data_IF_741162290673
#
_entry.id   IF_741162290673
#
_cell.length_a   1.000
_cell.length_b   1.000
_cell.length_c   1.000
_cell.angle_alpha   90.00
_cell.angle_beta   90.00
_cell.angle_gamma   90.00
#
_symmetry.space_group_name_H-M   'P 1'
#
loop_
_entity.id
_entity.type
_entity.pdbx_description
1 polymer ?
#
# COMPACT_ATOMS: atom_id res chain seq x y z
N UNK A 1 -23.90 -17.96 22.04
CA UNK A 1 -23.04 -17.35 21.50
C UNK A 1 -22.90 -17.61 20.31
N UNK A 2 -22.42 -16.23 19.65
CA UNK A 2 -21.79 -16.60 18.03
C UNK A 2 -20.60 -15.51 18.01
N UNK A 3 -19.66 -16.13 17.20
CA UNK A 3 -18.58 -15.41 16.67
C UNK A 3 -18.39 -14.29 16.16
N UNK A 4 -17.73 -13.17 16.47
CA UNK A 4 -17.47 -12.14 16.19
C UNK A 4 -15.59 -12.06 15.52
N UNK A 5 -15.74 -10.95 14.93
CA UNK A 5 -15.17 -10.36 14.12
C UNK A 5 -14.29 -9.24 14.40
N UNK A 6 -12.91 -8.76 14.14
CA UNK A 6 -12.02 -7.50 14.49
C UNK A 6 -11.07 -7.41 13.35
N UNK A 7 -10.92 -6.16 13.44
CA UNK A 7 -9.71 -6.14 12.07
C UNK A 7 -9.19 -5.27 12.31
N UNK A 8 -7.45 -4.74 12.45
CA UNK A 8 -6.50 -3.55 12.28
C UNK A 8 -5.86 -2.89 11.02
N UNK A 9 -6.52 -1.58 10.73
CA UNK A 9 -5.90 -0.71 9.97
C UNK A 9 -4.21 -0.56 9.87
N UNK A 10 -3.58 -0.18 8.88
CA UNK A 10 -1.84 -0.12 8.66
C UNK A 10 -2.28 1.34 8.50
N UNK A 11 -2.61 1.56 9.61
CA UNK A 11 -2.77 4.03 9.83
C UNK A 11 -1.37 4.27 9.70
N UNK A 12 -1.08 5.21 8.64
CA UNK A 12 -0.12 5.99 9.15
C UNK A 12 0.15 7.16 10.05
N UNK A 13 -1.10 7.61 10.34
CA UNK A 13 -1.27 8.54 11.07
C UNK A 13 -2.12 8.49 12.49
N UNK A 14 -1.59 9.26 13.67
CA UNK A 14 -1.69 8.33 14.90
C UNK A 14 -3.00 9.14 15.32
N UNK A 15 -3.15 9.08 16.63
CA UNK A 15 -4.44 9.20 17.19
C UNK A 15 -4.90 10.46 17.09
N UNK A 16 -6.48 10.79 16.69
CA UNK A 16 -6.42 12.49 16.64
C UNK A 16 -6.12 13.64 15.51
N UNK A 17 -4.89 12.93 14.70
CA UNK A 17 -4.60 13.21 13.31
C UNK A 17 -5.50 13.20 11.77
N UNK A 18 -5.34 13.83 11.21
CA UNK A 18 -6.11 13.38 9.59
C UNK A 18 -5.84 12.42 9.13
N UNK A 19 -6.10 11.49 8.41
CA UNK A 19 -5.74 10.44 7.70
C UNK A 19 -4.89 10.75 6.64
N UNK A 20 -3.78 9.76 6.56
CA UNK A 20 -2.77 10.46 5.55
C UNK A 20 -3.49 9.51 4.53
N UNK A 21 -3.05 9.60 3.22
CA UNK A 21 -3.19 9.18 1.58
C UNK A 21 -1.92 7.66 1.76
N UNK A 22 -2.29 6.98 0.81
CA UNK A 22 -1.28 5.72 0.70
C UNK A 22 -0.07 5.95 0.43
N UNK A 23 1.12 5.44 0.92
CA UNK A 23 2.27 5.49 0.68
C UNK A 23 3.03 4.54 -0.11
N UNK A 24 3.26 4.72 -1.39
CA UNK A 24 3.73 3.60 -2.18
C UNK A 24 5.28 4.05 -2.70
N UNK A 25 6.28 3.80 -1.87
CA UNK A 25 7.62 3.75 -2.47
C UNK A 25 8.12 3.01 -3.46
N UNK A 26 8.84 3.66 -3.88
CA UNK A 26 9.51 2.67 -5.35
C UNK A 26 11.46 3.28 -5.24
N UNK A 27 12.21 1.97 -6.44
CA UNK A 27 13.38 2.72 -6.50
C UNK A 27 13.96 4.02 -6.63
N UNK A 28 12.94 4.65 -7.14
CA UNK A 28 13.37 6.65 -7.19
C UNK A 28 13.23 6.77 -6.11
N UNK A 29 12.47 6.66 -4.95
CA UNK A 29 12.00 7.29 -3.53
C UNK A 29 13.45 6.88 -2.48
N UNK A 30 13.57 5.60 -2.48
CA UNK A 30 14.28 4.85 -1.66
C UNK A 30 15.86 4.24 -1.82
N UNK A 31 15.89 3.81 -3.65
CA UNK A 31 17.22 3.59 -4.40
C UNK A 31 17.61 1.93 -4.13
N UNK A 32 16.68 1.87 -3.64
CA UNK A 32 16.75 -0.13 -3.41
C UNK A 32 16.00 -0.64 -4.66
N UNK A 33 17.25 -1.30 -6.10
CA UNK A 33 16.23 -1.83 -7.01
C UNK A 33 15.35 -2.93 -6.90
N UNK A 34 13.97 -3.06 -7.68
CA UNK A 34 13.24 -4.40 -6.89
C UNK A 34 12.58 -4.38 -6.16
N UNK A 35 12.49 -3.54 -5.08
CA UNK A 35 11.67 -3.08 -4.10
C UNK A 35 10.52 -2.21 -4.37
N UNK A 36 9.52 -2.46 -3.62
CA UNK A 36 8.64 -1.76 -3.66
C UNK A 36 8.14 -1.67 -2.31
N UNK A 37 7.41 -0.89 -1.72
CA UNK A 37 6.88 -0.14 -0.26
C UNK A 37 6.00 -0.26 -0.39
N UNK A 38 4.67 -0.57 0.68
CA UNK A 38 3.21 -0.35 0.40
C UNK A 38 2.81 0.01 1.62
N UNK A 39 2.59 1.24 2.31
CA UNK A 39 2.18 1.45 3.75
C UNK A 39 0.98 2.28 3.79
N UNK A 40 0.21 2.36 4.69
CA UNK A 40 -1.07 3.53 4.55
C UNK A 40 -1.60 2.52 3.66
N UNK A 41 -2.09 1.18 3.27
CA UNK A 41 -3.08 0.84 2.43
C UNK A 41 -4.09 0.19 3.14
N UNK A 42 -4.99 1.17 3.30
CA UNK A 42 -6.03 1.19 4.73
C UNK A 42 -7.50 0.94 3.62
N UNK A 43 -8.96 1.50 4.15
CA UNK A 43 -10.11 1.94 3.41
C UNK A 43 -10.23 2.85 2.37
N UNK A 44 -9.56 3.09 0.91
CA UNK A 44 -10.27 1.65 0.45
C UNK A 44 -9.54 0.89 -0.58
N UNK A 45 -8.45 0.13 0.16
CA UNK A 45 -6.95 -0.62 -0.76
C UNK A 45 -7.34 -2.04 -0.68
N UNK A 46 -8.77 -2.44 -0.27
CA UNK A 46 -9.53 -3.52 -1.11
C UNK A 46 -9.67 -3.18 -2.69
N UNK A 47 -10.71 -2.11 -2.57
CA UNK A 47 -11.26 -1.76 -3.98
C UNK A 47 -10.26 -1.05 -4.47
N UNK A 48 -9.39 -0.68 -4.50
CA UNK A 48 -8.54 -0.17 -5.17
C UNK A 48 -7.00 -0.97 -5.25
N UNK A 49 -7.36 -2.53 -4.94
CA UNK A 49 -6.23 -3.40 -4.97
C UNK A 49 -5.77 -3.93 -6.61
N UNK A 50 -6.67 -3.78 -7.45
CA UNK A 50 -5.83 -4.23 -8.84
C UNK A 50 -5.41 -3.25 -9.72
N UNK A 51 -5.58 -1.52 -9.03
CA UNK A 51 -5.03 -0.49 -9.28
C UNK A 51 -4.08 -0.56 -9.27
N UNK A 52 -3.92 -0.72 -7.72
CA UNK A 52 -2.61 -0.87 -6.98
C UNK A 52 -1.14 -1.49 -7.27
N UNK A 53 -2.19 -3.02 -7.73
CA UNK A 53 -1.36 -4.09 -8.16
C UNK A 53 -0.40 -3.39 -9.74
N UNK A 54 -1.22 -3.03 -10.75
CA UNK A 54 -1.39 -2.96 -11.93
C UNK A 54 0.10 -1.64 -11.91
N UNK A 55 0.39 -0.32 -10.81
CA UNK A 55 1.05 0.45 -10.46
C UNK A 55 2.45 -0.62 -10.41
N UNK A 56 2.56 -1.40 -9.53
CA UNK A 56 3.46 -1.99 -8.73
C UNK A 56 3.76 -2.95 -9.94
N UNK A 57 3.13 -3.68 -10.46
CA UNK A 57 3.57 -4.03 -11.58
C UNK A 57 4.01 -3.47 -12.72
N UNK A 58 4.32 -1.98 -12.94
CA UNK A 58 4.74 -0.96 -13.76
C UNK A 58 6.08 -0.79 -13.02
N UNK A 59 6.63 -0.84 -12.53
CA UNK A 59 7.48 -0.16 -11.88
C UNK A 59 8.47 -1.59 -11.77
N UNK A 60 8.06 -3.16 -11.04
CA UNK A 60 8.96 -3.99 -10.92
C UNK A 60 8.77 -4.75 -12.24
N UNK A 61 8.35 -4.42 -13.15
CA UNK A 61 8.04 -5.43 -14.83
C UNK A 61 9.56 -5.37 -15.53
N UNK A 62 9.29 -6.44 -16.20
CA UNK A 62 11.01 -6.93 -16.94
C UNK A 62 10.78 -5.67 -17.79
N UNK A 63 12.16 -4.90 -17.14
CA UNK A 63 12.64 -3.48 -18.40
C UNK A 63 12.36 -4.52 -19.57
N UNK A 64 12.13 -3.83 -20.78
CA UNK A 64 12.25 -4.15 -22.27
C UNK A 64 13.55 -4.73 -22.39
N UNK A 65 13.85 -6.06 -22.74
CA UNK A 65 15.10 -6.41 -23.54
C UNK A 65 16.06 -5.42 -24.27
#
# INVERSE_FOLDING_TARGET
LQAAYSGIRPKLSGPGEANSDFVIQDPATHRIEGLVNLFGIESPGLTSSLAIAEHVARILGPRAR
#
